data_IF_862468247776
#
_entry.id   IF_862468247776
#
_cell.length_a   1.000
_cell.length_b   1.000
_cell.length_c   1.000
_cell.angle_alpha   90.00
_cell.angle_beta   90.00
_cell.angle_gamma   90.00
#
_symmetry.space_group_name_H-M   'P 1'
#
loop_
_entity.id
_entity.type
_entity.pdbx_description
1 polymer ?
#
# COMPACT_ATOMS: atom_id res chain seq x y z
N UNK A 1 13.68 9.34 -16.22
CA UNK A 1 12.22 9.17 -15.71
C UNK A 1 11.82 10.60 -15.34
N UNK A 2 10.83 11.26 -15.46
CA UNK A 2 10.24 12.14 -15.14
C UNK A 2 9.52 11.62 -14.00
N UNK A 3 9.54 12.71 -12.92
CA UNK A 3 8.54 12.60 -11.79
C UNK A 3 6.86 12.38 -11.88
N UNK A 4 6.53 11.14 -11.36
CA UNK A 4 5.13 11.15 -11.87
C UNK A 4 4.64 11.82 -11.01
N UNK A 5 3.62 12.53 -11.41
CA UNK A 5 2.41 13.69 -10.38
C UNK A 5 2.09 12.21 -8.97
N UNK A 6 1.54 13.50 -8.13
CA UNK A 6 1.26 12.58 -6.73
C UNK A 6 -0.48 13.07 -6.39
N UNK A 7 -0.96 12.64 -6.76
CA UNK A 7 -2.03 12.43 -6.47
C UNK A 7 -2.66 11.74 -5.13
N UNK A 8 -3.17 12.85 -4.39
CA UNK A 8 -4.21 12.80 -2.91
C UNK A 8 -5.52 13.11 -2.63
N UNK A 9 -6.17 11.22 -2.77
CA UNK A 9 -7.66 12.05 -2.85
C UNK A 9 -7.77 11.54 -1.16
N UNK A 10 -8.55 12.32 -0.45
CA UNK A 10 -8.64 12.53 0.96
C UNK A 10 -10.01 12.19 0.89
N UNK A 11 -11.20 11.75 1.71
CA UNK A 11 -12.85 11.96 2.64
C UNK A 11 -12.97 13.72 3.16
N UNK A 12 -13.75 13.66 3.01
CA UNK A 12 -14.80 15.25 3.63
C UNK A 12 -14.84 14.68 5.01
N UNK A 13 -13.89 15.31 6.02
CA UNK A 13 -14.36 15.36 7.54
C UNK A 13 -14.00 16.54 7.98
N UNK A 14 -14.46 16.51 9.30
CA UNK A 14 -14.49 18.18 10.18
C UNK A 14 -12.50 18.39 10.89
N UNK A 15 -12.05 17.16 10.52
CA UNK A 15 -10.85 17.39 10.78
C UNK A 15 -9.54 17.47 9.23
N UNK A 16 -10.22 17.46 7.84
CA UNK A 16 -9.63 17.05 6.84
C UNK A 16 -7.63 17.48 6.64
N UNK A 17 -8.01 19.03 6.99
CA UNK A 17 -7.12 20.17 6.77
C UNK A 17 -6.10 20.08 7.91
N UNK A 18 -6.44 18.82 8.70
CA UNK A 18 -5.09 18.55 10.15
C UNK A 18 -4.23 17.39 9.21
N UNK A 19 -5.01 16.23 8.55
CA UNK A 19 -4.61 14.97 7.89
C UNK A 19 -3.99 15.64 7.07
N UNK A 20 -3.88 16.39 6.08
CA UNK A 20 -3.52 17.20 4.79
C UNK A 20 -2.23 17.46 5.53
N UNK A 21 -1.60 18.07 6.21
CA UNK A 21 -0.87 19.37 6.34
C UNK A 21 0.09 17.91 6.63
N UNK A 22 -0.23 16.76 7.53
CA UNK A 22 0.73 15.97 8.23
C UNK A 22 1.31 14.57 7.13
N UNK A 23 0.43 14.59 6.08
CA UNK A 23 0.38 13.58 4.86
C UNK A 23 1.68 13.98 3.65
N UNK A 24 1.40 15.64 3.61
CA UNK A 24 2.53 15.68 2.56
C UNK A 24 3.88 16.16 2.70
N UNK A 25 4.30 15.80 4.34
CA UNK A 25 5.54 16.21 5.00
C UNK A 25 6.28 13.96 5.18
N UNK A 26 4.88 13.50 5.52
CA UNK A 26 5.21 12.36 6.14
C UNK A 26 5.01 11.12 5.18
N UNK A 27 4.24 11.39 4.15
CA UNK A 27 4.31 10.19 3.18
C UNK A 27 4.53 10.64 1.88
N UNK A 28 4.13 12.17 1.00
CA UNK A 28 4.47 12.11 -0.22
C UNK A 28 3.94 13.56 -0.19
N UNK A 29 4.72 14.69 -0.90
CA UNK A 29 4.30 15.78 -1.57
C UNK A 29 3.54 15.76 -2.66
N UNK A 30 2.45 16.45 -2.58
CA UNK A 30 0.87 16.19 -3.75
C UNK A 30 1.41 17.36 -4.89
N UNK A 31 1.33 16.79 -5.87
CA UNK A 31 0.97 17.43 -7.23
C UNK A 31 -0.26 17.96 -7.53
N UNK A 32 -1.05 17.62 -7.17
CA UNK A 32 -2.93 17.51 -6.95
C UNK A 32 -3.24 16.93 -5.74
N UNK A 33 -4.10 17.62 -5.50
CA UNK A 33 -5.24 17.18 -4.22
C UNK A 33 -6.88 17.13 -4.75
N UNK A 34 -7.37 15.94 -4.01
CA UNK A 34 -9.13 15.63 -4.62
C UNK A 34 -9.54 15.74 -3.23
N UNK A 35 -10.80 16.44 -2.72
CA UNK A 35 -11.65 15.99 -1.27
C UNK A 35 -12.68 15.17 -1.67
N UNK A 36 -13.41 14.46 -1.66
CA UNK A 36 -14.70 13.54 -1.71
C UNK A 36 -15.31 14.33 -1.04
N UNK A 37 -16.41 14.91 -1.21
CA UNK A 37 -17.65 15.12 -0.28
C UNK A 37 -19.33 14.91 -0.77
N UNK A 38 -19.60 14.74 -0.29
CA UNK A 38 -21.16 14.40 -0.23
C UNK A 38 -21.64 15.84 -0.30
N UNK A 39 -22.77 15.72 -1.39
CA UNK A 39 -23.72 16.55 -1.48
C UNK A 39 -24.37 17.58 -0.59
N UNK A 40 -24.78 16.51 0.69
CA UNK A 40 -25.67 17.47 1.46
C UNK A 40 -24.65 17.97 2.03
N UNK A 41 -23.58 17.59 2.71
CA UNK A 41 -22.78 18.70 3.66
C UNK A 41 -22.80 20.14 2.70
N UNK A 42 -22.85 20.57 1.64
CA UNK A 42 -22.92 22.00 1.29
C UNK A 42 -24.48 22.53 1.23
N UNK A 43 -25.84 21.26 1.58
CA UNK A 43 -26.67 22.02 2.49
C UNK A 43 -27.05 22.29 3.70
N UNK A 44 -27.98 23.34 3.61
CA UNK A 44 -28.24 23.77 5.02
C UNK A 44 -29.36 23.00 6.19
N UNK A 45 -29.18 22.28 7.04
CA UNK A 45 -30.34 21.84 8.09
C UNK A 45 -30.76 22.31 9.32
N UNK A 46 -31.91 21.91 9.13
CA UNK A 46 -33.02 22.89 10.41
C UNK A 46 -32.43 21.98 11.41
N UNK A 47 -32.08 20.84 11.89
CA UNK A 47 -31.55 20.09 12.91
C UNK A 47 -30.69 21.14 13.13
N UNK A 48 -29.71 21.58 14.16
CA UNK A 48 -28.87 22.58 14.58
C UNK A 48 -27.38 21.62 14.92
N UNK A 49 -27.31 20.63 15.29
CA UNK A 49 -26.34 19.59 15.15
C UNK A 49 -25.67 19.01 14.19
N UNK A 50 -26.46 19.01 13.19
CA UNK A 50 -26.28 18.33 11.87
C UNK A 50 -25.74 19.73 11.04
N UNK A 51 -26.20 20.99 11.28
CA UNK A 51 -25.67 22.20 10.25
C UNK A 51 -24.50 22.29 11.04
N UNK A 52 -24.25 22.34 12.35
CA UNK A 52 -23.12 22.53 13.23
C UNK A 52 -21.92 21.49 12.10
N UNK A 53 -22.21 20.58 12.41
CA UNK A 53 -21.57 19.18 11.87
C UNK A 53 -20.94 19.44 10.03
N UNK A 54 -21.96 20.45 9.67
CA UNK A 54 -21.65 20.27 7.83
C UNK A 54 -20.87 21.59 8.09
N UNK A 55 -21.27 22.52 8.79
CA UNK A 55 -20.07 24.36 8.70
C UNK A 55 -18.98 23.34 9.30
N UNK A 56 -18.91 22.22 10.47
CA UNK A 56 -17.81 22.08 10.58
C UNK A 56 -16.53 21.51 9.26
N UNK A 57 -17.22 20.63 8.48
CA UNK A 57 -16.85 19.96 7.63
C UNK A 57 -16.44 20.72 6.35
N UNK A 58 -17.32 22.07 5.86
CA UNK A 58 -16.85 22.51 4.84
C UNK A 58 -15.99 23.96 5.32
N UNK A 59 -16.12 24.26 6.65
CA UNK A 59 -14.48 25.00 6.99
C UNK A 59 -13.61 23.94 6.99
N UNK A 60 -13.52 22.98 7.19
CA UNK A 60 -12.46 22.30 7.45
C UNK A 60 -11.57 22.01 5.65
N UNK A 61 -12.74 22.10 4.93
CA UNK A 61 -12.62 21.85 3.47
C UNK A 61 -11.94 23.22 2.82
N UNK A 62 -12.25 24.02 3.18
CA UNK A 62 -11.49 25.45 3.10
C UNK A 62 -10.24 25.90 3.60
N UNK A 63 -10.05 25.04 4.64
CA UNK A 63 -8.81 25.61 5.40
C UNK A 63 -7.97 24.34 4.74
N UNK A 64 -8.13 23.39 4.41
CA UNK A 64 -7.24 22.23 3.54
C UNK A 64 -6.94 22.92 2.49
N UNK A 65 -7.97 23.71 1.82
CA UNK A 65 -7.63 24.01 0.47
C UNK A 65 -6.71 25.53 0.42
N UNK A 66 -6.73 26.41 1.30
CA UNK A 66 -5.89 27.34 1.83
C UNK A 66 -4.28 26.86 2.20
N UNK A 67 -4.06 25.57 2.51
CA UNK A 67 -2.93 25.37 3.27
C UNK A 67 -2.64 24.60 1.89
N UNK A 68 -3.22 23.58 1.14
CA UNK A 68 -2.61 22.67 -0.21
C UNK A 68 -2.35 23.91 -1.49
N UNK A 69 -3.43 25.22 -1.36
CA UNK A 69 -3.14 25.76 -2.53
C UNK A 69 -1.21 26.15 -3.07
N UNK A 70 -0.74 26.66 -2.41
CA UNK A 70 0.96 27.07 -2.43
C UNK A 70 1.79 25.61 -2.61
N UNK A 71 0.91 24.59 -2.42
CA UNK A 71 1.80 23.53 -2.12
C UNK A 71 1.43 22.69 -3.64
N UNK A 72 0.02 21.84 -3.41
CA UNK A 72 -0.40 21.58 -5.12
C UNK A 72 -0.39 22.26 -6.29
N UNK A 73 0.88 22.32 -6.94
CA UNK A 73 0.52 23.43 -8.18
C UNK A 73 -0.18 22.80 -9.06
N UNK A 74 -0.29 21.85 -9.59
CA UNK A 74 -1.63 21.37 -10.43
C UNK A 74 -3.09 21.41 -9.78
N UNK A 75 -3.20 21.55 -8.63
CA UNK A 75 -4.54 22.81 -7.94
C UNK A 75 -5.32 21.62 -6.50
N UNK A 76 -6.32 22.14 -6.56
CA UNK A 76 -6.94 21.69 -5.27
C UNK A 76 -8.62 21.68 -5.63
N UNK A 77 -9.12 20.06 -5.81
CA UNK A 77 -10.65 20.25 -5.99
C UNK A 77 -11.24 19.35 -4.82
N UNK A 78 -12.51 20.09 -5.05
CA UNK A 78 -13.79 19.06 -4.31
C UNK A 78 -14.27 18.36 -5.28
N UNK A 79 -14.48 17.01 -5.22
CA UNK A 79 -15.38 16.03 -5.33
C UNK A 79 -16.38 16.09 -5.15
N UNK A 80 -17.64 16.78 -5.47
CA UNK A 80 -18.87 16.68 -4.67
C UNK A 80 -19.76 14.99 -5.30
N UNK A 81 -20.01 14.27 -4.82
CA UNK A 81 -20.96 12.99 -5.01
C UNK A 81 -22.48 13.51 -4.29
N UNK A 82 -23.45 12.56 -4.80
CA UNK A 82 -24.84 12.58 -4.91
C UNK A 82 -24.95 12.18 -3.35
N UNK A 83 -24.60 10.63 -2.94
CA UNK A 83 -24.47 10.22 -1.56
C UNK A 83 -23.56 9.15 -1.28
N UNK A 84 -22.85 9.43 -0.24
CA UNK A 84 -22.00 8.52 0.92
C UNK A 84 -22.43 7.05 0.13
N UNK A 85 -22.33 5.96 -0.81
CA UNK A 85 -22.68 5.03 -1.20
C UNK A 85 -21.30 4.95 -2.36
N UNK A 86 -21.35 3.24 -1.99
CA UNK A 86 -19.88 3.01 -3.01
C UNK A 86 -19.40 2.98 -4.09
N UNK A 87 -20.93 3.47 -5.14
CA UNK A 87 -20.56 3.12 -6.33
C UNK A 87 -20.68 4.73 -6.48
N UNK A 88 -21.13 5.56 -6.46
CA UNK A 88 -20.66 7.33 -6.15
C UNK A 88 -19.65 7.72 -6.14
N UNK A 89 -18.88 7.24 -4.90
CA UNK A 89 -17.38 7.05 -5.00
C UNK A 89 -16.03 6.99 -5.46
N UNK A 90 -16.80 5.68 -6.39
CA UNK A 90 -15.70 4.64 -7.62
C UNK A 90 -15.85 5.32 -8.68
N UNK A 91 -16.99 6.33 -8.77
CA UNK A 91 -17.66 6.93 -10.15
C UNK A 91 -16.76 8.10 -9.89
N UNK A 92 -16.45 8.89 -9.11
CA UNK A 92 -15.49 9.93 -8.29
C UNK A 92 -14.40 9.53 -8.76
N UNK A 93 -13.68 8.48 -7.79
CA UNK A 93 -12.27 8.41 -8.01
C UNK A 93 -12.24 7.68 -9.39
N UNK A 94 -12.60 7.26 -10.55
CA UNK A 94 -12.86 6.69 -11.72
C UNK A 94 -12.58 7.81 -12.63
N UNK A 95 -13.34 9.09 -12.64
CA UNK A 95 -13.72 10.05 -13.33
C UNK A 95 -11.81 11.29 -13.03
N UNK A 96 -11.35 11.18 -11.58
CA UNK A 96 -10.03 11.47 -11.48
C UNK A 96 -9.30 10.41 -12.11
N UNK A 97 -8.84 9.23 -11.70
CA UNK A 97 -8.34 8.72 -12.71
C UNK A 97 -8.48 8.34 -14.62
N UNK A 98 -9.28 8.98 -14.91
CA UNK A 98 -9.04 8.99 -16.19
C UNK A 98 -8.46 10.21 -16.86
N UNK A 99 -8.56 11.16 -16.09
CA UNK A 99 -7.88 12.16 -16.07
C UNK A 99 -6.27 12.58 -16.07
N UNK A 100 -6.25 11.58 -15.35
CA UNK A 100 -4.46 11.31 -14.75
C UNK A 100 -4.05 9.58 -14.89
N UNK A 101 -3.92 8.90 -15.47
CA UNK A 101 -3.75 7.69 -15.53
C UNK A 101 -2.70 7.36 -15.19
N UNK A 102 -1.58 8.08 -15.43
CA UNK A 102 -0.02 7.52 -15.12
C UNK A 102 0.50 7.72 -13.57
N UNK A 103 -0.59 8.77 -13.54
CA UNK A 103 -0.34 9.61 -11.54
C UNK A 103 -0.28 8.19 -10.44
N UNK A 104 0.83 8.48 -9.40
CA UNK A 104 0.83 8.03 -8.38
C UNK A 104 -0.08 8.22 -7.28
N UNK A 105 -1.20 7.58 -6.59
CA UNK A 105 -2.42 7.48 -6.23
C UNK A 105 -2.38 7.28 -4.24
N UNK A 106 -2.33 8.21 -3.78
CA UNK A 106 -2.78 8.47 -2.36
C UNK A 106 -3.98 8.54 -1.55
N UNK A 107 -4.63 7.59 -1.13
CA UNK A 107 -5.75 7.53 -0.30
C UNK A 107 -5.67 7.88 1.14
N UNK A 108 -6.08 9.04 1.42
CA UNK A 108 -6.58 9.52 3.07
C UNK A 108 -7.94 9.17 3.56
N UNK A 109 -7.71 7.75 3.69
CA UNK A 109 -8.50 6.96 4.72
C UNK A 109 -8.90 7.30 6.40
N UNK A 110 -8.33 8.44 6.87
CA UNK A 110 -8.42 8.87 8.48
C UNK A 110 -9.79 9.57 8.91
N UNK A 111 -10.46 10.51 7.68
CA UNK A 111 -11.58 10.69 8.31
C UNK A 111 -12.84 10.38 7.42
N UNK A 112 -14.26 11.23 7.78
CA UNK A 112 -15.15 11.27 6.88
C UNK A 112 -16.34 10.34 7.60
N UNK A 113 -17.49 9.90 6.57
CA UNK A 113 -17.74 8.80 7.10
C UNK A 113 -17.27 7.30 6.89
N UNK A 114 -17.37 6.34 7.54
CA UNK A 114 -16.94 5.02 7.40
C UNK A 114 -17.25 4.58 5.75
N UNK A 115 -18.10 5.06 5.32
CA UNK A 115 -18.21 4.20 3.72
C UNK A 115 -17.57 5.27 2.98
N UNK A 116 -17.03 6.36 2.94
CA UNK A 116 -16.09 7.05 2.25
C UNK A 116 -14.72 6.41 2.69
N UNK A 117 -14.46 6.27 3.72
CA UNK A 117 -13.35 5.58 3.79
C UNK A 117 -13.07 4.05 3.22
N UNK A 118 -13.99 3.69 3.80
CA UNK A 118 -14.12 2.17 3.01
C UNK A 118 -13.90 1.88 1.48
N UNK A 119 -15.14 3.02 1.20
CA UNK A 119 -14.86 3.13 -0.57
C UNK A 119 -13.59 3.64 -1.04
N UNK A 120 -12.74 4.75 -0.67
CA UNK A 120 -11.24 5.12 -0.96
C UNK A 120 -10.63 3.53 -0.95
N UNK A 121 -10.58 2.65 0.02
CA UNK A 121 -9.66 1.76 0.67
C UNK A 121 -9.84 0.58 -0.51
N UNK A 122 -11.03 0.71 -0.99
CA UNK A 122 -11.42 -0.32 -2.11
C UNK A 122 -11.10 0.17 -3.38
N UNK A 123 -11.29 1.31 -3.77
CA UNK A 123 -10.47 2.06 -4.76
C UNK A 123 -9.01 1.83 -4.70
N UNK A 124 -8.15 1.90 -3.66
CA UNK A 124 -6.66 1.76 -3.70
C UNK A 124 -6.33 0.18 -4.30
N UNK A 125 -7.27 -0.66 -3.64
CA UNK A 125 -7.10 -1.92 -4.38
C UNK A 125 -7.14 -1.95 -5.81
N UNK A 126 -7.86 -1.36 -6.74
CA UNK A 126 -8.10 -1.57 -8.05
C UNK A 126 -6.96 -0.53 -8.69
N UNK A 127 -6.79 0.36 -7.83
CA UNK A 127 -5.83 1.16 -8.75
C UNK A 127 -4.19 1.22 -8.23
N UNK A 128 -3.85 0.58 -7.58
CA UNK A 128 -2.47 -0.05 -6.67
C UNK A 128 -1.97 1.42 -6.25
N UNK A 129 -3.10 2.31 -5.42
CA UNK A 129 -2.65 3.31 -4.35
C UNK A 129 -2.31 3.00 -3.17
N UNK A 130 -2.10 3.86 -2.72
CA UNK A 130 -0.93 3.72 -1.07
C UNK A 130 -2.58 4.75 -0.49
N UNK A 131 -3.04 3.70 0.92
CA UNK A 131 -3.95 4.13 1.28
C UNK A 131 -3.24 4.26 2.66
N UNK A 132 -3.51 5.36 3.32
CA UNK A 132 -2.97 5.62 4.35
C UNK A 132 -4.27 6.43 5.52
N UNK A 133 -3.67 6.29 6.68
CA UNK A 133 -4.32 6.88 7.87
C UNK A 133 -3.85 7.74 8.95
N UNK A 134 -3.70 8.65 9.20
CA UNK A 134 -2.99 9.23 10.48
C UNK A 134 -3.81 9.27 11.36
N UNK A 135 -3.28 8.54 12.68
CA UNK A 135 -3.98 8.38 14.03
C UNK A 135 -3.72 9.52 15.00
N UNK A 136 -4.17 9.36 15.84
CA UNK A 136 -5.04 10.57 16.86
C UNK A 136 -2.92 11.27 17.47
N UNK A 137 -2.28 10.69 17.29
CA UNK A 137 -1.08 11.28 17.90
C UNK A 137 0.08 11.83 17.01
N UNK A 138 -0.80 11.86 15.93
CA UNK A 138 -0.87 12.61 14.39
C UNK A 138 0.44 11.89 13.72
N UNK A 139 0.70 10.75 13.68
CA UNK A 139 1.18 9.95 12.95
C UNK A 139 0.85 8.94 11.70
N UNK A 140 1.63 9.71 10.80
CA UNK A 140 1.05 8.87 8.76
C UNK A 140 1.38 7.58 8.83
N UNK A 141 0.32 7.02 8.93
CA UNK A 141 0.88 5.16 8.61
C UNK A 141 0.15 4.63 7.34
N UNK A 142 0.77 4.01 6.11
CA UNK A 142 0.59 3.91 4.75
C UNK A 142 -0.32 2.44 5.44
N UNK A 143 -0.71 1.83 4.96
CA UNK A 143 -1.98 0.80 5.10
C UNK A 143 -1.43 -0.18 4.21
N UNK A 144 -0.68 -1.49 4.88
CA UNK A 144 0.25 -2.60 3.81
C UNK A 144 -1.05 -3.25 2.90
N UNK A 145 -1.10 -3.05 1.60
CA UNK A 145 -2.26 -3.83 0.99
C UNK A 145 -1.04 -5.33 0.69
N UNK A 146 -1.62 -6.58 0.58
CA UNK A 146 -0.91 -7.75 0.18
C UNK A 146 -1.03 -7.62 -1.20
N UNK A 147 -0.01 -7.94 -2.16
CA UNK A 147 0.47 -7.92 -3.15
C UNK A 147 0.22 -9.30 -3.66
N UNK A 148 -0.20 -10.15 -3.14
CA UNK A 148 -0.32 -11.64 -3.45
C UNK A 148 -1.57 -12.29 -2.75
N UNK A 149 -2.31 -13.10 -3.62
CA UNK A 149 -3.51 -14.13 -3.07
C UNK A 149 -2.68 -14.98 -2.37
N UNK A 150 -3.44 -15.60 -1.34
CA UNK A 150 -2.50 -16.84 -0.13
C UNK A 150 -2.58 -18.07 -0.80
N UNK A 151 -3.92 -18.46 -1.63
CA UNK A 151 -3.54 -19.33 -2.72
C UNK A 151 -2.64 -19.43 -4.11
N UNK A 152 -2.32 -18.21 -4.31
CA UNK A 152 -1.42 -17.85 -5.45
C UNK A 152 0.71 -18.06 -5.12
N UNK A 153 0.08 -17.96 -3.73
CA UNK A 153 1.47 -17.66 -3.02
C UNK A 153 1.91 -19.36 -2.67
N UNK A 154 0.35 -19.88 -2.03
CA UNK A 154 0.70 -21.79 -1.70
C UNK A 154 0.90 -22.20 -3.02
N UNK A 155 0.51 -22.10 -3.70
CA UNK A 155 0.50 -22.64 -5.33
C UNK A 155 1.80 -23.34 -5.96
N UNK A 156 2.87 -22.57 -5.00
CA UNK A 156 4.51 -23.13 -5.70
C UNK A 156 5.09 -23.25 -3.84
N UNK A 157 5.21 -24.46 -3.50
CA UNK A 157 5.96 -24.80 -1.96
C UNK A 157 7.40 -24.18 -1.95
N UNK A 158 8.14 -24.21 -2.99
CA UNK A 158 9.16 -23.42 -2.75
C UNK A 158 9.65 -21.80 -2.23
N UNK A 159 8.44 -21.20 -2.82
CA UNK A 159 7.98 -19.54 -1.94
C UNK A 159 8.22 -20.15 -0.56
N UNK A 160 7.33 -20.29 -0.14
CA UNK A 160 7.11 -20.85 1.58
C UNK A 160 8.22 -21.40 2.37
N UNK A 161 9.46 -22.05 1.21
CA UNK A 161 10.50 -22.77 2.00
C UNK A 161 11.22 -21.62 2.23
N UNK A 162 11.52 -20.77 0.92
CA UNK A 162 12.30 -19.20 1.00
C UNK A 162 12.16 -18.61 2.17
N UNK A 163 11.05 -18.24 2.30
CA UNK A 163 10.58 -17.74 3.76
C UNK A 163 10.94 -18.43 5.15
N UNK A 164 10.76 -19.52 5.29
CA UNK A 164 11.69 -20.56 6.28
C UNK A 164 12.87 -20.52 6.05
N UNK A 165 13.59 -20.35 5.40
CA UNK A 165 14.90 -20.43 5.11
C UNK A 165 15.21 -19.00 5.85
N UNK A 166 14.81 -18.43 5.36
CA UNK A 166 15.06 -16.71 5.55
C UNK A 166 14.94 -16.49 7.11
N UNK A 167 13.48 -16.77 7.74
CA UNK A 167 12.73 -16.47 8.46
C UNK A 167 13.99 -17.46 9.87
N UNK A 168 14.69 -18.40 9.48
CA UNK A 168 15.36 -19.09 10.60
C UNK A 168 16.71 -18.43 10.90
N UNK A 169 17.13 -17.39 9.91
CA UNK A 169 18.41 -16.66 10.34
C UNK A 169 18.17 -15.76 11.80
N UNK A 170 19.30 -15.49 12.12
CA UNK A 170 19.90 -14.90 13.07
C UNK A 170 19.20 -13.34 12.51
N UNK A 171 18.87 -12.46 13.33
CA UNK A 171 18.73 -11.18 13.02
C UNK A 171 20.38 -10.93 13.38
N UNK A 172 20.29 -9.90 12.37
CA UNK A 172 21.53 -9.16 11.91
C UNK A 172 22.25 -8.00 13.34
N UNK A 173 23.40 -7.76 13.92
CA UNK A 173 23.28 -7.14 14.75
C UNK A 173 22.56 -5.22 14.48
N UNK A 174 22.96 -4.89 13.37
CA UNK A 174 22.96 -3.99 13.37
C UNK A 174 21.42 -3.16 12.57
N UNK A 175 20.83 -4.39 12.52
CA UNK A 175 19.34 -3.62 12.04
C UNK A 175 18.23 -4.97 12.06
N UNK A 176 18.31 -5.83 13.36
CA UNK A 176 17.66 -6.78 13.53
C UNK A 176 16.95 -7.32 12.45
N UNK A 177 17.31 -7.54 11.20
CA UNK A 177 16.77 -7.76 10.06
C UNK A 177 17.83 -9.38 10.02
N UNK A 178 16.38 -10.27 9.18
CA UNK A 178 16.63 -11.61 9.05
C UNK A 178 17.19 -11.88 7.16
N UNK A 179 18.28 -11.82 7.21
CA UNK A 179 19.00 -11.46 5.99
C UNK A 179 19.89 -12.87 5.09
N UNK A 180 19.86 -13.11 3.92
CA UNK A 180 21.22 -13.69 3.68
C UNK A 180 21.49 -13.92 2.07
N UNK A 181 22.43 -13.91 1.71
CA UNK A 181 22.81 -13.78 0.62
C UNK A 181 22.56 -14.63 -0.48
N UNK A 182 22.49 -14.28 -2.00
CA UNK A 182 21.43 -15.02 -2.87
C UNK A 182 22.57 -16.46 -2.98
N UNK A 183 23.57 -16.07 -2.97
CA UNK A 183 24.54 -17.83 -3.16
C UNK A 183 24.01 -18.66 -2.02
N UNK A 184 24.31 -18.22 -0.47
CA UNK A 184 23.69 -19.04 0.58
C UNK A 184 22.07 -19.64 0.23
N UNK A 185 21.33 -18.52 0.33
CA UNK A 185 19.56 -18.77 -0.16
C UNK A 185 19.60 -19.60 -1.11
N UNK A 186 20.38 -19.60 -2.64
CA UNK A 186 20.30 -20.83 -3.47
C UNK A 186 20.47 -21.88 -3.04
N UNK A 187 21.50 -22.09 -2.74
CA UNK A 187 22.09 -23.02 -1.75
C UNK A 187 21.04 -24.25 -0.91
N UNK A 188 20.82 -23.11 0.50
CA UNK A 188 20.00 -23.99 1.20
C UNK A 188 18.53 -24.18 0.38
N UNK A 189 17.75 -23.60 -0.11
CA UNK A 189 16.70 -23.96 -1.25
C UNK A 189 16.54 -25.30 -1.68
N UNK A 190 18.09 -25.61 -2.44
CA UNK A 190 18.85 -26.49 -3.49
C UNK A 190 18.32 -27.64 -2.56
N UNK A 191 18.49 -27.64 -1.35
CA UNK A 191 18.69 -28.98 -0.58
C UNK A 191 17.09 -29.51 -0.26
N UNK A 192 16.10 -28.56 -0.58
CA UNK A 192 14.44 -28.83 0.31
C UNK A 192 13.88 -28.33 -1.20
N UNK A 193 14.20 -28.43 -2.48
CA UNK A 193 14.00 -27.82 -3.24
C UNK A 193 12.65 -28.92 -3.91
N UNK A 194 11.45 -28.74 -4.36
CA UNK A 194 10.13 -29.83 -5.01
C UNK A 194 10.25 -28.96 -6.36
N UNK A 195 10.35 -29.67 -7.45
CA UNK A 195 9.94 -29.60 -8.82
C UNK A 195 8.47 -29.53 -8.87
N UNK A 196 7.99 -28.61 -9.72
CA UNK A 196 6.28 -28.39 -9.70
C UNK A 196 5.91 -28.49 -10.86
N UNK A 197 6.58 -28.55 -12.24
CA UNK A 197 6.27 -28.70 -13.92
C UNK A 197 6.78 -30.78 -13.98
N UNK A 198 5.76 -31.21 -14.61
CA UNK A 198 5.67 -32.62 -15.08
C UNK A 198 5.54 -33.50 -14.63
N UNK A 199 4.54 -34.59 -14.55
CA UNK A 199 4.52 -35.61 -13.86
C UNK A 199 5.49 -37.01 -13.84
N UNK A 200 6.58 -36.60 -14.84
CA UNK A 200 7.24 -37.70 -15.65
C UNK A 200 8.61 -37.09 -14.99
N UNK A 201 9.29 -36.79 -13.98
CA UNK A 201 10.74 -36.63 -13.86
C UNK A 201 11.22 -36.65 -12.34
N UNK A 202 11.63 -37.75 -11.11
CA UNK A 202 11.08 -37.68 -10.32
C UNK A 202 12.87 -36.69 -9.32
N UNK A 203 13.52 -35.97 -10.71
CA UNK A 203 14.79 -35.61 -9.88
C UNK A 203 14.93 -34.44 -11.04
N UNK A 204 14.28 -32.75 -10.35
CA UNK A 204 15.29 -32.00 -11.14
C UNK A 204 15.68 -31.28 -10.40
N UNK A 205 17.09 -30.71 -10.41
CA UNK A 205 17.87 -30.03 -9.63
C UNK A 205 17.58 -28.37 -9.91
N UNK A 206 17.22 -27.64 -8.44
CA UNK A 206 17.26 -26.28 -8.85
C UNK A 206 18.05 -25.49 -9.76
N UNK A 207 17.45 -25.19 -11.03
CA UNK A 207 18.07 -23.92 -11.74
C UNK A 207 18.15 -22.67 -11.39
N UNK A 208 19.56 -21.61 -11.59
CA UNK A 208 19.25 -20.52 -11.54
C UNK A 208 18.45 -19.42 -12.15
N UNK A 209 17.42 -19.69 -13.07
CA UNK A 209 16.49 -19.23 -13.87
C UNK A 209 15.25 -19.30 -12.77
N UNK A 210 14.83 -20.78 -12.59
CA UNK A 210 14.12 -21.02 -11.65
C UNK A 210 13.95 -19.99 -10.42
N UNK A 211 15.40 -19.90 -9.70
CA UNK A 211 15.45 -19.15 -8.68
C UNK A 211 14.78 -18.01 -8.49
N UNK A 212 15.68 -17.50 -9.48
CA UNK A 212 15.30 -16.06 -9.99
C UNK A 212 14.12 -15.32 -10.35
N UNK A 213 13.13 -16.85 -10.56
CA UNK A 213 11.50 -16.65 -10.51
C UNK A 213 10.96 -16.14 -9.65
N UNK A 214 11.33 -16.94 -8.75
CA UNK A 214 11.12 -17.59 -7.37
C UNK A 214 11.24 -16.29 -6.56
N UNK A 215 12.31 -15.50 -6.58
CA UNK A 215 12.89 -14.71 -5.61
C UNK A 215 12.09 -13.35 -6.05
N UNK A 216 11.81 -13.08 -7.66
CA UNK A 216 11.48 -12.01 -8.11
C UNK A 216 10.00 -12.09 -7.66
N UNK A 217 9.08 -12.77 -7.58
CA UNK A 217 8.04 -13.19 -7.53
C UNK A 217 7.68 -12.54 -6.08
N UNK A 218 8.75 -13.05 -4.75
CA UNK A 218 8.41 -12.20 -3.61
C UNK A 218 8.87 -11.07 -3.03
N UNK A 219 9.85 -10.15 -4.34
CA UNK A 219 10.61 -9.06 -4.50
C UNK A 219 8.86 -8.02 -4.67
N UNK A 220 8.48 -8.92 -6.22
CA UNK A 220 7.36 -8.43 -6.62
C UNK A 220 6.13 -7.89 -5.39
N UNK A 221 6.01 -9.04 -4.59
CA UNK A 221 4.74 -9.15 -3.74
C UNK A 221 5.30 -8.45 -2.26
N UNK A 222 6.58 -8.02 -2.45
CA UNK A 222 7.47 -7.12 -0.87
C UNK A 222 7.25 -8.29 0.30
N UNK A 223 7.64 -9.95 -0.20
CA UNK A 223 7.67 -10.20 0.69
C UNK A 223 9.32 -10.54 1.50
N UNK A 224 9.86 -10.20 0.33
CA UNK A 224 11.34 -10.04 0.50
C UNK A 224 11.73 -8.86 0.07
N UNK A 225 12.85 -7.88 0.80
CA UNK A 225 13.52 -7.07 0.10
C UNK A 225 14.99 -7.58 -0.53
N UNK A 226 15.59 -6.56 -1.37
CA UNK A 226 16.87 -6.98 -2.13
C UNK A 226 17.75 -5.43 -1.44
N UNK A 227 18.89 -6.08 -0.76
CA UNK A 227 19.97 -5.27 -0.76
C UNK A 227 21.50 -5.68 -1.21
N UNK A 228 22.37 -4.54 -1.95
CA UNK A 228 23.70 -5.08 -2.26
C UNK A 228 24.89 -5.12 -0.80
N UNK A 229 25.25 -6.61 -1.07
CA UNK A 229 26.03 -6.22 -0.14
C UNK A 229 27.09 -5.22 0.26
N UNK A 230 27.66 -4.88 1.54
CA UNK A 230 28.38 -4.15 1.99
C UNK A 230 29.74 -4.36 1.54
N UNK A 231 30.51 -3.19 0.36
CA UNK A 231 31.56 -3.37 -0.57
C UNK A 231 31.51 -4.16 -1.85
N UNK A 232 30.36 -4.25 -2.13
CA UNK A 232 30.35 -5.19 -3.39
C UNK A 232 29.09 -4.70 -4.27
N UNK A 233 29.24 -4.39 -5.21
CA UNK A 233 28.18 -3.50 -6.80
C UNK A 233 27.48 -4.87 -6.66
N UNK A 234 28.02 -5.98 -6.64
CA UNK A 234 27.45 -7.79 -7.51
C UNK A 234 26.86 -8.62 -6.63
N UNK A 235 27.15 -8.29 -5.53
CA UNK A 235 26.44 -9.49 -4.68
C UNK A 235 25.33 -8.79 -3.75
N UNK A 236 24.02 -9.66 -3.77
CA UNK A 236 22.89 -9.46 -3.54
C UNK A 236 22.45 -10.39 -2.46
N UNK A 237 22.08 -9.83 -1.00
CA UNK A 237 21.42 -10.35 -0.10
C UNK A 237 19.42 -9.71 -0.29
N UNK A 238 18.96 -10.86 0.21
CA UNK A 238 17.77 -10.60 0.35
C UNK A 238 17.22 -10.43 1.73
N UNK A 239 16.20 -10.33 2.10
CA UNK A 239 15.93 -9.70 3.55
C UNK A 239 14.82 -10.08 3.47
N UNK A 240 14.30 -10.76 4.33
CA UNK A 240 12.72 -11.29 4.88
C UNK A 240 12.21 -9.69 5.64
N UNK A 241 10.62 -9.29 4.87
CA UNK A 241 10.08 -8.13 5.51
C UNK A 241 9.16 -8.30 6.21
N UNK A 242 8.21 -7.72 6.96
CA UNK A 242 7.75 -7.67 8.11
C UNK A 242 5.89 -8.52 7.45
N UNK A 243 5.50 -8.29 5.94
CA UNK A 243 5.07 -8.77 5.68
C UNK A 243 5.03 -10.33 5.28
N UNK A 244 6.62 -10.26 4.72
CA UNK A 244 7.12 -11.89 4.72
C UNK A 244 7.06 -12.36 6.13
N UNK A 245 7.27 -12.24 6.99
CA UNK A 245 7.14 -12.85 8.18
C UNK A 245 5.69 -13.15 8.69
N UNK A 246 5.14 -12.24 8.17
CA UNK A 246 3.46 -12.31 8.59
C UNK A 246 2.46 -13.54 7.49
N UNK A 247 3.33 -13.51 6.37
CA UNK A 247 2.61 -14.21 5.63
C UNK A 247 2.82 -15.83 5.94
N UNK A 248 4.25 -16.01 6.35
CA UNK A 248 4.89 -17.23 7.03
C UNK A 248 4.05 -17.84 7.57
N UNK A 249 3.64 -16.68 8.80
CA UNK A 249 3.04 -16.98 10.09
C UNK A 249 1.62 -18.01 9.39
N UNK A 250 0.81 -17.13 8.73
CA UNK A 250 -0.04 -17.17 8.19
C UNK A 250 -0.42 -18.86 7.52
N UNK A 251 0.71 -19.12 6.75
CA UNK A 251 0.66 -20.17 5.76
C UNK A 251 0.99 -21.26 6.65
N UNK A 252 1.68 -21.16 8.06
CA UNK A 252 1.70 -22.18 8.60
C UNK A 252 0.66 -22.81 9.64
N UNK A 253 -0.09 -21.91 9.83
CA UNK A 253 -1.28 -21.97 10.57
C UNK A 253 -2.56 -23.14 9.89
N UNK A 254 -2.11 -23.28 8.50
CA UNK A 254 -3.51 -23.69 8.08
C UNK A 254 -2.57 -24.87 7.76
N UNK A 255 -1.58 -25.74 8.33
CA UNK A 255 -1.03 -27.10 7.92
C UNK A 255 -1.05 -27.83 9.28
N UNK A 256 -1.67 -27.16 10.33
CA UNK A 256 -2.32 -27.89 11.29
C UNK A 256 -4.18 -28.57 11.58
#
# INVERSE_FOLDING_TARGET
MAEKDKIHIMTAGANVHNTFSIAIYNISPASEVYVIAEKRIFADSENPKTQEAREAIRNSIGDLKKLATPIAKKGVYVKIIEKDTLDHIKDAVFEIYKNNPDAQYYFNVSGGTKILSIGLFMMALWLEAKPYHIDMEGEANEIPIPKVHIEDFQANPNRVTILKILAAQKPSDDEKLKKLSRKELFKELSKEYIPIREKNRTKRELKDGVFNSLTSNLLDWKLIGEKHVEGSKKEKEYILTSDGEFTLKFVSLKGK
#
